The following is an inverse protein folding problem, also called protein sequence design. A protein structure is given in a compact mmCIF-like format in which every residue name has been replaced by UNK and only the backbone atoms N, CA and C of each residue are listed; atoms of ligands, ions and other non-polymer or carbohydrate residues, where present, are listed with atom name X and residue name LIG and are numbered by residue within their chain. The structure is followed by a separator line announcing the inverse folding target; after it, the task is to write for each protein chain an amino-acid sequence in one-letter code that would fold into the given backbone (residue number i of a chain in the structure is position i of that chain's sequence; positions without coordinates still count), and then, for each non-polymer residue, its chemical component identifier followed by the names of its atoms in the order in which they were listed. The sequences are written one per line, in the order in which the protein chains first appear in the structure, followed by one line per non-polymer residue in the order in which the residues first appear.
data_IF_922834135380
#
_entry.id   IF_922834135380
#
_cell.length_a   1.000
_cell.length_b   1.000
_cell.length_c   1.000
_cell.angle_alpha   90.00
_cell.angle_beta   90.00
_cell.angle_gamma   90.00
#
_symmetry.space_group_name_H-M   'P 1'
#
loop_
_entity.id
_entity.type
_entity.pdbx_description
1 polymer ?
#
# COMPACT_ATOMS: atom_id res chain seq x y z
N UNK A 1 -5.17 15.10 -15.59
CA UNK A 1 -5.50 13.85 -14.91
C UNK A 1 -3.87 13.58 -15.62
N UNK A 2 -3.32 13.60 -14.03
CA UNK A 2 -1.80 13.09 -13.99
C UNK A 2 -1.18 11.62 -14.47
N UNK A 3 -0.78 11.43 -15.98
CA UNK A 3 -0.03 10.47 -16.40
C UNK A 3 0.73 9.29 -15.63
N UNK A 4 0.40 8.10 -14.93
CA UNK A 4 0.74 7.44 -14.18
C UNK A 4 1.55 6.68 -14.52
N UNK A 5 3.03 6.92 -14.60
CA UNK A 5 4.58 6.36 -15.55
C UNK A 5 4.50 5.22 -14.36
N UNK A 6 4.70 3.98 -15.09
CA UNK A 6 4.89 2.55 -15.03
C UNK A 6 6.30 2.79 -14.03
N UNK A 7 6.98 3.54 -14.59
CA UNK A 7 8.67 3.73 -13.96
C UNK A 7 8.69 4.01 -12.53
N UNK A 8 7.33 4.75 -12.04
CA UNK A 8 7.26 5.33 -10.91
C UNK A 8 7.35 4.57 -9.45
N UNK A 9 6.33 3.40 -9.91
CA UNK A 9 6.21 2.00 -9.43
C UNK A 9 7.25 0.90 -9.24
N UNK A 10 8.22 1.37 -9.97
CA UNK A 10 9.28 0.37 -9.82
C UNK A 10 10.66 0.81 -9.14
N UNK A 11 10.58 2.05 -8.91
CA UNK A 11 11.32 2.91 -7.94
C UNK A 11 10.83 3.27 -6.48
N UNK A 12 9.20 3.05 -6.26
CA UNK A 12 8.40 2.72 -4.94
C UNK A 12 9.06 1.28 -4.33
N UNK A 13 8.78 -0.08 -5.89
CA UNK A 13 9.80 -1.11 -4.77
C UNK A 13 11.24 -1.46 -4.83
N UNK A 14 11.86 -0.45 -5.36
CA UNK A 14 13.06 -0.71 -5.26
C UNK A 14 13.80 0.01 -4.15
N UNK A 15 13.35 0.85 -3.30
CA UNK A 15 14.14 1.41 -2.32
C UNK A 15 13.08 2.06 -1.12
N UNK A 16 12.04 0.98 -0.64
CA UNK A 16 11.18 1.33 0.61
C UNK A 16 12.46 0.40 1.87
N UNK A 17 11.65 0.93 2.74
CA UNK A 17 12.43 0.92 4.17
C UNK A 17 10.96 0.66 5.00
N UNK A 18 9.80 0.37 4.49
CA UNK A 18 8.30 -0.36 4.91
C UNK A 18 8.10 -1.29 3.67
N UNK A 19 7.26 -2.31 3.72
CA UNK A 19 6.86 -3.54 3.27
C UNK A 19 5.85 -4.03 4.36
N UNK A 20 4.72 -4.48 3.23
CA UNK A 20 3.61 -4.52 3.93
C UNK A 20 2.82 -6.39 3.43
N UNK A 21 2.69 -7.26 3.89
CA UNK A 21 2.17 -8.06 3.69
C UNK A 21 0.94 -8.41 3.20
N UNK A 22 0.70 -8.48 2.20
CA UNK A 22 -0.91 -8.60 1.67
C UNK A 22 -0.89 -9.67 0.66
N UNK A 23 -2.39 -10.12 0.96
CA UNK A 23 -2.97 -11.51 0.05
C UNK A 23 -3.07 -11.18 -2.03
N UNK A 24 -2.45 -9.46 -1.70
CA UNK A 24 -2.48 -9.30 -3.27
C UNK A 24 -1.17 -9.34 -3.74
N UNK A 25 -1.14 -10.15 -4.72
CA UNK A 25 0.03 -10.64 -5.61
C UNK A 25 -0.07 -10.07 -6.86
N UNK A 26 1.31 -10.22 -7.70
CA UNK A 26 1.55 -9.63 -9.20
C UNK A 26 0.78 -8.24 -9.11
N UNK A 27 0.24 -8.33 -10.60
CA UNK A 27 -0.53 -6.48 -10.78
C UNK A 27 -1.06 -5.75 -9.96
N UNK A 28 -2.14 -6.35 -9.23
CA UNK A 28 -2.68 -5.97 -7.75
C UNK A 28 -1.87 -5.66 -6.66
N UNK A 29 -0.83 -5.71 -6.82
CA UNK A 29 0.72 -6.39 -5.23
C UNK A 29 0.33 -4.35 -5.39
N UNK A 30 -0.01 -4.13 -3.71
CA UNK A 30 0.12 -3.35 -2.84
C UNK A 30 1.21 -2.89 -2.18
N UNK A 31 1.72 -1.31 -2.84
CA UNK A 31 2.97 -0.77 -2.14
C UNK A 31 2.65 0.48 -1.05
N UNK A 32 3.34 -0.10 0.15
CA UNK A 32 3.60 1.54 1.35
C UNK A 32 3.74 2.04 0.50
N UNK A 33 2.88 3.48 0.78
CA UNK A 33 3.52 4.89 0.43
C UNK A 33 3.61 5.88 1.93
N UNK A 34 2.49 5.80 2.75
CA UNK A 34 3.08 6.36 3.93
C UNK A 34 1.98 5.75 4.51
N UNK A 35 2.43 5.55 6.38
CA UNK A 35 1.85 5.14 7.47
C UNK A 35 1.95 5.61 8.90
N UNK A 36 0.49 5.95 9.25
CA UNK A 36 0.26 6.70 10.13
C UNK A 36 -0.02 5.18 11.55
N UNK A 37 0.10 5.33 12.86
CA UNK A 37 0.03 5.12 13.85
C UNK A 37 -0.64 5.56 15.52
N UNK A 38 -1.49 5.50 15.16
CA UNK A 38 -1.99 6.23 16.95
C UNK A 38 -2.49 5.40 17.76
N UNK A 39 -1.83 5.28 18.79
CA UNK A 39 -1.82 3.89 19.98
C UNK A 39 -1.67 4.65 20.77
N UNK A 40 -2.10 3.68 22.85
CA UNK A 40 -2.22 4.26 24.05
C UNK A 40 -2.81 3.02 24.76
N UNK A 41 -1.68 3.07 25.83
CA UNK A 41 -2.69 2.48 26.64
C UNK A 41 -4.59 2.27 27.20
N UNK A 42 -4.62 0.89 26.78
CA UNK A 42 -6.42 0.73 27.04
C UNK A 42 -6.83 1.02 26.09
N UNK A 43 -6.81 1.78 24.79
CA UNK A 43 -7.33 2.12 23.75
C UNK A 43 -6.86 1.38 22.69
N UNK A 44 -7.69 1.68 21.53
CA UNK A 44 -7.87 0.40 20.56
C UNK A 44 -6.63 1.58 19.62
N UNK A 45 -5.91 0.36 19.19
CA UNK A 45 -4.77 1.63 17.59
C UNK A 45 -5.66 1.62 16.98
N UNK A 46 -4.78 2.56 16.25
CA UNK A 46 -5.62 3.00 14.64
C UNK A 46 -4.69 2.98 13.72
N UNK A 47 -4.56 2.66 12.51
CA UNK A 47 -3.21 2.54 11.95
C UNK A 47 -3.92 2.84 10.20
N UNK A 48 -3.46 3.81 9.91
CA UNK A 48 -3.43 4.59 8.70
C UNK A 48 -2.32 4.24 7.51
N UNK A 49 -2.71 3.20 6.48
CA UNK A 49 -2.00 3.19 5.58
C UNK A 49 -2.52 3.56 3.93
N UNK A 50 -1.53 4.18 3.77
CA UNK A 50 -1.99 4.70 1.75
C UNK A 50 -0.80 3.44 1.34
N UNK A 51 -1.78 3.17 0.11
CA UNK A 51 -0.99 1.91 -0.76
C UNK A 51 -1.13 2.75 -2.25
N UNK A 52 -0.21 1.98 -3.21
CA UNK A 52 -0.40 2.01 -4.47
C UNK A 52 -0.58 0.76 -5.00
N UNK A 53 -1.07 0.80 -6.15
CA UNK A 53 -1.16 -0.12 -6.87
C UNK A 53 -1.05 0.05 -8.23
N UNK A 54 -0.64 -1.00 -9.30
CA UNK A 54 -0.41 -0.84 -10.86
C UNK A 54 -1.74 -1.28 -11.40
N UNK A 55 -3.02 -1.77 -10.75
CA UNK A 55 -3.70 -2.55 -10.62
C UNK A 55 -4.84 -1.27 -10.51
N UNK A 56 -5.43 -0.32 -11.53
CA UNK A 56 -6.72 0.39 -11.95
C UNK A 56 -8.33 0.06 -11.46
N UNK A 57 -8.14 -1.23 -11.35
CA UNK A 57 -9.22 -1.92 -11.62
C UNK A 57 -9.32 -3.11 -10.25
N UNK A 58 -8.43 -2.59 -9.27
CA UNK A 58 -7.76 -3.49 -7.80
C UNK A 58 -9.41 -4.03 -7.50
N UNK A 59 -9.68 -5.34 -7.46
CA UNK A 59 -10.74 -5.76 -6.31
C UNK A 59 -10.22 -6.06 -4.86
N UNK A 60 -10.84 -4.88 -4.07
CA UNK A 60 -10.24 -4.45 -2.79
C UNK A 60 -10.69 -5.71 -2.06
N UNK A 61 -11.78 -6.43 -2.27
CA UNK A 61 -12.56 -7.69 -1.43
C UNK A 61 -11.60 -8.65 -1.65
N UNK A 62 -10.08 -8.66 -2.12
CA UNK A 62 -9.22 -9.94 -1.97
C UNK A 62 -7.98 -9.67 -0.94
N UNK A 63 -8.70 -8.71 -0.10
CA UNK A 63 -7.58 -8.37 1.25
C UNK A 63 -8.80 -8.76 2.65
N UNK A 64 -9.41 -9.34 2.40
CA UNK A 64 -10.33 -10.54 3.20
C UNK A 64 -10.27 -11.60 3.26
#
# INVERSE_FOLDING_TARGET
MQMFDPSTFSRLQNRRLIGADTPMTGRSELVPLDFHCTEGLSVVFEIDVRFASQDFNIELKQML
#
